data_IF_255056855371
#
_entry.id   IF_255056855371
#
_cell.length_a   1.000
_cell.length_b   1.000
_cell.length_c   1.000
_cell.angle_alpha   90.00
_cell.angle_beta   90.00
_cell.angle_gamma   90.00
#
_symmetry.space_group_name_H-M   'P 1'
#
loop_
_entity.id
_entity.type
_entity.pdbx_description
1 polymer ?
#
# COMPACT_ATOMS: atom_id res chain seq x y z
N UNK A 1 -14.20 18.84 2.43
CA UNK A 1 -15.18 19.46 3.44
C UNK A 1 -14.25 19.50 4.81
N UNK A 2 -14.57 20.06 5.84
CA UNK A 2 -13.26 20.16 6.79
C UNK A 2 -13.84 19.56 7.73
N UNK A 3 -13.19 18.46 8.43
CA UNK A 3 -13.13 17.56 9.56
C UNK A 3 -12.54 17.91 10.96
N UNK A 4 -13.32 18.76 11.73
CA UNK A 4 -12.67 19.07 13.24
C UNK A 4 -12.69 17.85 14.04
N UNK A 5 -11.28 17.60 14.73
CA UNK A 5 -10.92 16.53 15.26
C UNK A 5 -10.13 17.26 16.57
N UNK A 6 -10.13 16.32 17.89
CA UNK A 6 -8.80 16.97 18.68
C UNK A 6 -8.22 15.36 18.93
N UNK A 7 -6.86 15.77 19.62
CA UNK A 7 -5.68 14.42 19.78
C UNK A 7 -5.66 14.52 21.46
N UNK A 8 -5.02 13.51 22.19
CA UNK A 8 -5.10 13.89 23.52
C UNK A 8 -4.33 12.47 23.36
N UNK A 9 -3.09 12.67 24.41
CA UNK A 9 -2.12 11.74 24.45
C UNK A 9 -2.69 11.24 26.15
N UNK A 10 -2.31 9.85 26.42
CA UNK A 10 -2.47 9.37 27.71
C UNK A 10 -1.18 8.84 28.42
N UNK A 11 -0.61 10.25 28.60
CA UNK A 11 1.03 10.09 29.29
C UNK A 11 0.87 10.50 30.81
N UNK A 12 0.00 10.91 30.92
CA UNK A 12 -0.46 11.19 32.32
C UNK A 12 0.67 10.42 33.64
N UNK A 13 1.18 10.63 34.38
CA UNK A 13 1.72 9.58 35.33
C UNK A 13 2.81 8.55 34.49
N UNK A 14 2.95 8.64 33.73
CA UNK A 14 4.05 7.88 32.85
C UNK A 14 5.00 8.01 33.69
N UNK A 15 5.78 7.01 34.52
CA UNK A 15 7.12 7.25 34.77
C UNK A 15 8.46 7.69 33.72
N UNK A 16 9.48 8.16 33.69
CA UNK A 16 10.36 8.72 32.57
C UNK A 16 11.79 8.58 33.20
N UNK A 17 12.50 8.10 32.33
CA UNK A 17 13.88 7.40 32.16
C UNK A 17 14.59 9.27 32.44
N UNK A 18 14.58 10.40 31.96
CA UNK A 18 14.89 11.50 31.84
C UNK A 18 13.99 12.73 31.75
N UNK A 19 14.49 14.18 32.33
CA UNK A 19 13.32 14.95 32.46
C UNK A 19 12.88 15.71 31.10
N UNK A 20 11.79 15.68 30.80
CA UNK A 20 10.96 16.53 29.66
C UNK A 20 10.71 17.90 29.83
N UNK A 21 10.94 18.52 28.86
CA UNK A 21 10.17 19.96 29.04
C UNK A 21 8.72 20.31 27.61
N UNK A 22 8.35 19.01 26.80
CA UNK A 22 7.46 19.28 26.10
C UNK A 22 6.29 19.29 26.38
N UNK A 23 5.20 19.82 26.21
CA UNK A 23 4.19 19.64 27.22
C UNK A 23 3.51 18.62 27.06
N UNK A 24 3.52 17.87 25.99
CA UNK A 24 3.00 16.36 26.36
C UNK A 24 3.64 15.31 27.21
N UNK A 25 4.94 15.64 27.68
CA UNK A 25 5.58 15.03 28.50
C UNK A 25 6.35 15.57 29.31
N UNK A 26 6.04 17.01 29.99
CA UNK A 26 6.27 17.32 30.96
C UNK A 26 6.96 17.24 32.45
N UNK A 27 7.96 16.54 32.83
CA UNK A 27 7.74 15.62 34.00
C UNK A 27 7.97 16.65 35.08
N UNK A 28 7.82 16.13 36.65
CA UNK A 28 8.08 16.51 37.56
C UNK A 28 9.25 15.72 38.32
N UNK A 29 10.09 16.20 39.34
CA UNK A 29 10.66 15.20 40.19
C UNK A 29 10.03 15.00 41.07
N UNK A 30 9.38 13.42 41.10
CA UNK A 30 8.31 12.68 42.67
C UNK A 30 8.85 12.33 43.89
N UNK A 31 10.60 12.79 44.11
CA UNK A 31 11.10 12.53 45.07
C UNK A 31 12.83 12.33 45.25
N UNK A 32 13.26 11.97 45.97
CA UNK A 32 14.78 11.77 46.22
C UNK A 32 15.53 10.39 45.58
N UNK A 33 16.08 10.37 44.61
CA UNK A 33 17.07 9.12 44.25
C UNK A 33 16.61 8.07 45.40
N UNK A 34 16.20 6.70 45.25
CA UNK A 34 16.02 5.86 46.10
C UNK A 34 17.97 5.17 46.24
N UNK A 35 18.74 5.05 46.97
CA UNK A 35 19.75 4.59 46.67
C UNK A 35 19.64 3.04 46.74
N UNK A 36 18.82 2.34 47.05
CA UNK A 36 18.29 0.91 47.87
C UNK A 36 17.65 -0.25 46.40
N UNK A 37 17.18 0.99 45.33
CA UNK A 37 16.69 0.17 44.07
C UNK A 37 17.16 0.67 42.83
N UNK A 38 17.70 -0.26 42.39
CA UNK A 38 18.74 -0.17 40.64
C UNK A 38 17.85 0.54 39.47
N UNK A 39 16.12 0.44 39.85
CA UNK A 39 15.65 1.35 38.52
C UNK A 39 14.59 2.22 39.11
N UNK A 40 14.55 3.26 40.16
CA UNK A 40 13.49 4.34 40.35
C UNK A 40 13.83 5.30 39.48
N UNK A 41 13.19 5.11 38.77
CA UNK A 41 12.54 6.89 37.60
C UNK A 41 12.06 7.92 38.50
N UNK A 42 13.02 8.83 38.60
CA UNK A 42 12.54 9.94 39.60
C UNK A 42 11.56 10.67 39.05
N UNK A 43 11.30 10.98 38.10
CA UNK A 43 10.30 11.67 36.79
C UNK A 43 9.13 11.48 36.63
N UNK A 44 7.67 11.99 37.12
CA UNK A 44 6.59 11.70 36.22
C UNK A 44 6.35 12.52 35.03
N UNK A 45 5.57 12.38 34.36
CA UNK A 45 4.75 13.07 33.91
C UNK A 45 3.73 13.85 34.17
N UNK A 46 3.67 15.10 34.46
CA UNK A 46 2.42 15.87 35.40
C UNK A 46 1.33 15.86 34.67
N UNK A 47 0.57 16.41 35.73
CA UNK A 47 -0.88 16.37 34.80
C UNK A 47 -1.62 17.33 33.86
N UNK A 48 -2.31 17.38 33.38
CA UNK A 48 -2.84 18.40 32.53
C UNK A 48 -2.52 18.73 31.32
N UNK A 49 -2.24 17.62 30.62
CA UNK A 49 -1.78 17.63 29.17
C UNK A 49 -2.56 18.65 28.02
N UNK A 50 -2.17 19.49 27.22
CA UNK A 50 -3.17 20.25 26.27
C UNK A 50 -3.18 18.93 25.00
N UNK A 51 -4.71 19.54 24.99
CA UNK A 51 -5.50 18.86 23.51
C UNK A 51 -5.28 19.68 22.73
N UNK A 52 -4.30 18.51 21.36
CA UNK A 52 -4.63 19.54 20.39
C UNK A 52 -5.74 19.45 20.04
N UNK A 53 -6.42 20.80 19.12
CA UNK A 53 -7.12 21.19 18.10
C UNK A 53 -7.12 20.79 16.95
N UNK A 54 -7.18 20.12 15.58
CA UNK A 54 -6.62 19.66 14.67
C UNK A 54 -7.85 19.39 13.33
N UNK A 55 -7.85 20.31 12.20
CA UNK A 55 -8.53 19.96 11.26
C UNK A 55 -7.99 19.27 9.99
N UNK A 56 -8.69 18.64 9.63
CA UNK A 56 -8.49 17.69 8.23
C UNK A 56 -9.35 18.49 6.76
N UNK A 57 -9.25 18.27 5.65
CA UNK A 57 -9.42 18.81 4.25
C UNK A 57 -9.50 17.38 3.92
N UNK A 58 -10.32 16.53 2.97
CA UNK A 58 -10.26 16.07 2.19
C UNK A 58 -10.75 16.36 0.58
N UNK A 59 -9.87 16.09 0.11
CA UNK A 59 -10.06 16.17 -1.82
C UNK A 59 -9.51 15.25 -2.53
N UNK A 60 -10.70 14.71 -3.43
CA UNK A 60 -10.03 13.76 -4.21
C UNK A 60 -10.56 14.62 -5.76
N UNK A 61 -9.57 14.22 -6.88
CA UNK A 61 -9.75 14.33 -8.22
C UNK A 61 -10.01 13.24 -8.70
N UNK A 62 -10.80 13.33 -9.73
CA UNK A 62 -10.88 12.02 -10.87
C UNK A 62 -11.72 12.73 -12.06
N UNK A 63 -10.57 12.26 -13.14
CA UNK A 63 -11.35 12.69 -14.52
C UNK A 63 -11.28 14.33 -14.56
N UNK A 64 -10.19 15.17 -13.44
CA UNK A 64 -10.00 16.69 -13.77
C UNK A 64 -11.51 17.03 -13.06
N UNK A 65 -11.87 16.50 -12.35
CA UNK A 65 -12.89 17.08 -10.89
C UNK A 65 -12.64 16.14 -9.57
N UNK A 66 -12.51 17.61 -8.84
CA UNK A 66 -12.21 17.41 -7.44
C UNK A 66 -13.13 17.41 -6.45
N UNK A 67 -13.60 16.95 -5.66
CA UNK A 67 -14.37 16.70 -4.54
C UNK A 67 -14.09 15.81 -3.23
N UNK A 68 -15.30 16.40 -2.87
CA UNK A 68 -14.87 15.62 -1.34
C UNK A 68 -15.39 14.20 -1.26
N UNK A 69 -14.88 12.99 -0.40
CA UNK A 69 -15.31 12.21 -0.67
C UNK A 69 -16.46 11.38 -0.22
N UNK A 70 -16.86 12.16 0.35
CA UNK A 70 -18.91 12.62 0.43
C UNK A 70 -19.34 12.94 -0.48
N UNK A 71 -18.76 13.66 -1.29
CA UNK A 71 -19.76 14.31 -2.33
C UNK A 71 -19.55 13.40 -4.02
N UNK A 72 -18.52 12.83 -3.51
CA UNK A 72 -18.77 12.08 -5.15
C UNK A 72 -19.55 11.67 -5.37
N UNK A 73 -20.73 11.22 -4.95
CA UNK A 73 -21.81 10.54 -5.65
C UNK A 73 -22.81 12.33 -6.42
N UNK A 74 -22.92 13.26 -5.72
CA UNK A 74 -23.58 14.04 -6.59
C UNK A 74 -22.13 15.16 -7.57
N UNK A 75 -21.26 14.60 -7.81
CA UNK A 75 -20.34 15.13 -8.72
C UNK A 75 -20.84 15.11 -10.24
N UNK A 76 -21.66 15.51 -10.76
CA UNK A 76 -22.26 15.39 -12.17
C UNK A 76 -21.28 14.92 -13.35
N UNK A 77 -21.61 13.83 -14.27
CA UNK A 77 -20.83 13.64 -15.20
C UNK A 77 -19.86 12.35 -14.51
N UNK A 78 -19.50 12.32 -13.36
CA UNK A 78 -18.29 11.23 -12.92
C UNK A 78 -18.37 9.82 -12.95
N UNK A 79 -20.05 9.57 -13.14
CA UNK A 79 -20.39 8.14 -12.93
C UNK A 79 -19.45 7.39 -11.24
N UNK A 80 -19.43 8.03 -10.86
CA UNK A 80 -17.77 7.26 -10.29
C UNK A 80 -18.75 5.85 -9.23
N UNK A 81 -17.83 4.59 -9.54
CA UNK A 81 -18.64 3.58 -8.95
C UNK A 81 -19.04 3.33 -7.45
N UNK A 82 -20.25 2.37 -7.00
CA UNK A 82 -21.14 2.94 -6.16
C UNK A 82 -20.06 1.61 -4.81
N UNK A 83 -19.50 0.91 -5.52
CA UNK A 83 -18.23 -0.03 -4.56
C UNK A 83 -17.18 0.79 -4.03
N UNK A 84 -16.28 1.48 -5.39
CA UNK A 84 -15.44 2.02 -4.80
C UNK A 84 -15.66 3.33 -3.71
N UNK A 85 -16.94 4.08 -3.89
CA UNK A 85 -17.33 4.98 -3.04
C UNK A 85 -17.11 4.37 -1.55
N UNK A 86 -18.25 2.98 -1.53
CA UNK A 86 -18.33 2.87 0.03
C UNK A 86 -16.95 2.20 0.31
N UNK A 87 -15.59 1.64 -0.63
CA UNK A 87 -14.77 1.61 0.04
C UNK A 87 -13.96 2.97 0.16
N UNK A 88 -13.81 4.07 -0.18
CA UNK A 88 -13.45 5.22 -0.02
C UNK A 88 -13.71 6.19 1.46
N UNK A 89 -15.26 5.92 1.34
CA UNK A 89 -16.04 6.23 2.49
C UNK A 89 -16.03 5.61 3.90
N UNK A 90 -15.31 4.34 3.33
CA UNK A 90 -14.76 3.39 4.70
C UNK A 90 -13.75 3.63 5.09
N UNK A 91 -12.75 3.96 4.35
CA UNK A 91 -11.02 3.69 4.48
C UNK A 91 -10.93 4.81 4.57
N UNK A 92 -11.41 5.79 4.04
CA UNK A 92 -10.59 7.60 4.41
C UNK A 92 -11.87 8.99 4.23
N UNK A 93 -13.29 7.69 4.70
CA UNK A 93 -14.52 8.88 5.36
C UNK A 93 -14.39 9.35 6.79
N UNK A 94 -12.93 8.92 7.86
CA UNK A 94 -12.88 9.90 8.42
C UNK A 94 -11.06 10.25 8.78
N UNK A 95 -10.78 10.98 9.47
CA UNK A 95 -9.22 11.65 9.45
C UNK A 95 -8.52 10.43 9.39
N UNK A 96 -7.52 10.31 8.62
CA UNK A 96 -6.67 9.06 8.32
C UNK A 96 -5.90 8.79 10.32
N UNK A 97 -5.28 10.14 10.22
CA UNK A 97 -4.78 9.85 11.62
C UNK A 97 -5.43 8.85 12.90
N UNK A 98 -6.78 9.61 12.81
CA UNK A 98 -7.92 8.25 13.75
C UNK A 98 -7.46 6.83 13.21
N UNK A 99 -7.71 6.19 12.21
CA UNK A 99 -7.69 5.21 11.62
C UNK A 99 -6.34 4.62 12.16
N UNK A 100 -5.31 5.61 11.91
CA UNK A 100 -3.80 5.07 12.10
C UNK A 100 -3.52 4.88 13.88
N UNK A 101 -4.37 5.86 14.30
CA UNK A 101 -3.96 5.73 16.01
C UNK A 101 -5.20 4.29 16.28
N UNK A 102 -6.11 4.53 15.92
CA UNK A 102 -7.10 3.03 15.93
C UNK A 102 -5.87 1.73 15.97
N UNK A 103 -5.87 1.65 14.85
CA UNK A 103 -4.75 0.20 14.28
C UNK A 103 -3.71 0.26 14.92
N UNK A 104 -2.96 1.16 15.20
CA UNK A 104 -1.61 0.96 15.79
C UNK A 104 -1.18 1.50 17.08
N UNK A 105 -2.37 1.64 18.05
CA UNK A 105 -2.23 2.16 19.38
C UNK A 105 -0.64 3.24 19.59
N UNK A 106 -0.81 2.95 20.56
CA UNK A 106 0.45 3.84 21.72
C UNK A 106 2.04 3.37 20.28
N UNK A 107 2.18 3.09 19.91
CA UNK A 107 3.01 2.31 18.34
C UNK A 107 2.67 3.35 17.67
N UNK A 108 1.52 3.59 17.14
CA UNK A 108 1.99 5.06 16.36
C UNK A 108 2.82 6.02 16.60
N UNK A 109 3.18 6.14 17.98
CA UNK A 109 3.97 7.46 18.46
C UNK A 109 5.35 7.17 18.26
N UNK A 110 6.12 8.35 18.37
CA UNK A 110 7.62 7.70 18.43
C UNK A 110 8.09 7.58 19.91
N UNK A 111 7.09 8.47 20.88
CA UNK A 111 7.69 8.02 22.33
C UNK A 111 7.05 6.82 22.49
N UNK A 112 6.76 6.20 22.30
CA UNK A 112 6.35 4.69 22.75
C UNK A 112 7.80 3.71 22.21
N UNK A 113 8.29 4.06 21.00
CA UNK A 113 9.50 3.50 20.74
C UNK A 113 10.67 2.92 21.80
N UNK A 114 10.37 4.11 22.45
CA UNK A 114 12.02 4.39 23.10
C UNK A 114 11.06 4.27 24.84
N UNK A 115 9.84 3.35 24.80
CA UNK A 115 9.15 3.14 26.24
C UNK A 115 9.25 1.49 26.72
N UNK A 116 9.47 1.81 28.12
CA UNK A 116 9.41 -0.07 28.77
C UNK A 116 7.88 0.34 29.27
N UNK A 117 7.34 -0.86 29.32
CA UNK A 117 5.99 -1.12 30.16
C UNK A 117 6.10 0.10 31.59
N UNK A 118 5.02 0.70 31.40
CA UNK A 118 4.66 2.53 31.83
C UNK A 118 5.70 3.52 32.35
N UNK A 119 7.53 3.38 31.33
CA UNK A 119 8.05 3.95 31.40
C UNK A 119 8.46 4.75 30.26
N UNK A 120 8.56 6.03 30.16
CA UNK A 120 8.98 6.31 28.78
C UNK A 120 10.54 7.10 29.07
N UNK A 121 10.99 8.33 27.76
CA UNK A 121 11.91 8.76 27.63
C UNK A 121 11.71 10.12 27.32
N UNK A 122 10.89 11.11 28.47
CA UNK A 122 10.62 12.18 27.98
C UNK A 122 11.46 13.10 27.75
N UNK A 123 12.42 13.23 28.13
CA UNK A 123 13.58 14.19 27.43
C UNK A 123 13.66 14.04 25.85
N UNK A 124 14.08 12.90 25.45
CA UNK A 124 14.07 12.60 24.11
C UNK A 124 12.59 12.47 23.01
N UNK A 125 11.08 12.72 23.69
CA UNK A 125 9.77 12.86 23.56
C UNK A 125 9.85 14.21 22.90
N UNK A 126 8.65 14.57 21.94
CA UNK A 126 8.19 15.65 22.06
C UNK A 126 6.75 15.51 21.20
N UNK A 127 5.78 16.33 21.12
CA UNK A 127 4.32 16.41 20.45
C UNK A 127 5.13 16.89 18.63
N UNK A 128 6.09 17.57 18.84
CA UNK A 128 6.23 17.82 17.63
C UNK A 128 6.85 16.31 16.67
N UNK A 129 7.65 15.28 17.35
CA UNK A 129 7.87 14.26 16.56
C UNK A 129 7.03 12.81 16.36
N UNK A 130 5.96 13.30 17.74
CA UNK A 130 5.12 12.53 17.21
C UNK A 130 4.24 12.54 16.30
N UNK A 131 3.37 13.76 16.49
CA UNK A 131 2.82 14.50 15.56
C UNK A 131 3.46 14.04 14.11
N UNK A 132 4.89 14.57 13.52
CA UNK A 132 5.57 14.26 12.13
C UNK A 132 4.94 12.78 12.05
N UNK A 133 5.22 11.76 13.12
CA UNK A 133 4.76 10.29 12.62
C UNK A 133 3.96 10.27 12.27
N UNK A 134 2.73 10.29 12.73
CA UNK A 134 1.39 10.22 12.57
C UNK A 134 0.72 11.00 11.59
N UNK A 135 1.48 11.80 10.74
CA UNK A 135 1.10 12.28 9.55
C UNK A 135 1.97 11.51 8.55
N UNK A 136 3.42 11.66 8.75
CA UNK A 136 3.90 10.81 7.95
C UNK A 136 2.96 9.28 7.85
N UNK A 137 2.86 8.86 8.74
CA UNK A 137 2.10 6.94 8.75
C UNK A 137 0.56 7.37 8.01
N UNK A 138 -0.23 8.64 8.41
CA UNK A 138 -1.49 8.24 7.67
C UNK A 138 -1.21 8.80 5.80
N UNK A 139 -0.39 9.64 5.52
CA UNK A 139 0.27 10.16 4.14
C UNK A 139 0.39 8.57 4.19
N UNK A 140 1.40 7.43 3.99
CA UNK A 140 1.71 6.61 3.53
C UNK A 140 0.63 5.68 3.77
N UNK A 141 -0.66 4.83 4.63
CA UNK A 141 -1.62 4.19 4.57
C UNK A 141 -2.47 5.29 2.95
N UNK A 142 -2.67 6.84 3.30
CA UNK A 142 -3.90 7.57 2.17
C UNK A 142 -2.91 6.85 0.98
N UNK A 143 -1.49 6.90 0.62
CA UNK A 143 -1.14 6.74 -0.65
C UNK A 143 -1.37 5.55 -1.26
N UNK A 144 -0.94 4.45 -0.14
CA UNK A 144 -0.85 2.58 -0.28
C UNK A 144 -2.51 1.89 -0.36
N UNK A 145 -3.42 3.23 -0.25
CA UNK A 145 -4.74 2.61 0.40
C UNK A 145 -5.62 1.74 -0.58
N UNK A 146 -5.37 1.94 -1.83
CA UNK A 146 -6.06 0.84 -3.33
C UNK A 146 -5.33 -0.24 -3.09
N UNK A 147 -3.51 -0.16 -3.17
CA UNK A 147 -2.84 -1.00 -3.04
C UNK A 147 -3.05 -2.33 -1.85
N UNK A 148 -3.15 -1.86 -0.90
CA UNK A 148 -3.53 -2.39 0.63
C UNK A 148 -4.93 -3.37 0.18
N UNK A 149 -5.67 -2.30 -0.50
CA UNK A 149 -7.35 -3.21 -0.03
C UNK A 149 -7.38 -4.10 -1.23
N UNK A 150 -6.50 -3.82 -2.45
CA UNK A 150 -6.41 -4.99 -3.55
C UNK A 150 -5.39 -6.14 -3.32
N UNK A 151 -4.61 -6.34 -2.38
CA UNK A 151 -3.62 -7.22 -2.25
C UNK A 151 -3.71 -8.16 -1.22
N UNK A 152 -4.72 -8.33 -0.39
CA UNK A 152 -5.02 -7.89 0.90
C UNK A 152 -5.35 -9.67 0.69
N UNK A 153 -4.42 -10.89 1.70
CA UNK A 153 -5.10 -12.34 1.28
C UNK A 153 -6.47 -12.54 2.13
N UNK A 154 -7.17 -13.18 1.23
CA UNK A 154 -8.95 -13.72 2.05
C UNK A 154 -8.35 -14.73 2.87
N UNK A 155 -7.22 -15.49 2.65
CA UNK A 155 -6.73 -16.36 4.07
C UNK A 155 -6.11 -15.63 5.06
N UNK A 156 -6.04 -14.71 5.35
CA UNK A 156 -4.91 -13.95 6.29
C UNK A 156 -6.88 -12.85 7.37
N UNK A 157 -7.51 -13.07 6.74
CA UNK A 157 -8.77 -12.03 7.14
C UNK A 157 -9.67 -11.93 8.43
N UNK A 158 -9.10 -12.66 9.21
CA UNK A 158 -9.78 -13.20 10.31
C UNK A 158 -11.32 -13.22 10.14
N UNK A 159 -12.04 -13.49 9.14
CA UNK A 159 -13.24 -14.02 9.06
C UNK A 159 -13.99 -12.53 8.82
N UNK A 160 -13.25 -11.51 8.91
CA UNK A 160 -13.58 -9.96 8.66
C UNK A 160 -14.46 -10.01 6.94
N UNK A 161 -15.69 -9.46 6.61
CA UNK A 161 -16.01 -9.48 5.49
C UNK A 161 -15.22 -8.75 4.55
N UNK A 162 -15.09 -8.78 3.06
CA UNK A 162 -14.81 -7.34 1.82
C UNK A 162 -15.89 -6.46 2.11
N UNK A 163 -15.38 -5.00 2.21
CA UNK A 163 -16.36 -4.10 2.11
C UNK A 163 -16.70 -4.36 0.68
N UNK A 164 -16.36 -4.78 -0.09
CA UNK A 164 -17.04 -5.13 -2.02
C UNK A 164 -17.46 -6.39 -1.47
N UNK A 165 -18.75 -6.15 -1.73
CA UNK A 165 -19.93 -7.83 -2.22
C UNK A 165 -19.01 -8.76 -3.32
N UNK A 166 -19.22 -9.51 -3.76
CA UNK A 166 -18.92 -10.17 -4.83
C UNK A 166 -19.60 -9.94 -5.91
N UNK A 167 -21.02 -9.65 -6.14
CA UNK A 167 -21.50 -9.33 -7.01
C UNK A 167 -21.32 -7.66 -7.70
N UNK A 168 -20.75 -7.05 -6.86
CA UNK A 168 -20.05 -5.71 -7.27
C UNK A 168 -18.17 -5.09 -7.71
N UNK A 169 -18.06 -6.78 -7.90
CA UNK A 169 -16.34 -6.65 -8.24
C UNK A 169 -15.92 -5.81 -9.33
N UNK A 170 -17.06 -6.26 -10.62
CA UNK A 170 -17.04 -5.33 -11.59
C UNK A 170 -16.98 -3.69 -11.29
N UNK A 171 -17.25 -3.29 -10.32
CA UNK A 171 -17.57 -1.57 -10.27
C UNK A 171 -16.20 -1.39 -9.81
N UNK A 172 -15.15 -2.19 -8.94
CA UNK A 172 -13.69 -1.98 -8.43
C UNK A 172 -12.93 -2.49 -9.52
N UNK A 173 -13.14 -3.14 -10.58
CA UNK A 173 -12.28 -3.98 -11.42
C UNK A 173 -11.83 -2.66 -12.31
N UNK A 174 -12.30 -1.80 -12.25
CA UNK A 174 -11.30 -0.51 -13.39
C UNK A 174 -10.09 0.11 -12.15
N UNK A 175 -9.78 0.09 -10.98
CA UNK A 175 -8.83 0.14 -10.05
C UNK A 175 -8.45 -0.84 -9.70
N UNK A 176 -7.63 -1.58 -10.68
CA UNK A 176 -6.41 -2.48 -10.56
C UNK A 176 -5.35 -1.91 -10.02
N UNK A 177 -4.67 -1.94 -9.33
CA UNK A 177 -2.60 -1.42 -8.80
C UNK A 177 -2.27 -2.90 -9.16
N UNK A 178 -1.27 -2.55 -10.08
CA UNK A 178 -0.06 -2.96 -10.71
C UNK A 178 0.41 -3.59 -9.49
N UNK A 179 0.65 -5.71 -9.19
CA UNK A 179 1.87 -5.51 -8.62
C UNK A 179 2.30 -6.00 -9.54
N UNK A 180 4.02 -6.48 -9.18
CA UNK A 180 5.42 -6.72 -9.48
C UNK A 180 5.41 -8.13 -9.47
N UNK A 181 4.40 -9.02 -9.27
CA UNK A 181 4.37 -10.20 -9.12
C UNK A 181 3.30 -11.18 -10.30
N UNK A 182 2.48 -9.91 -10.92
CA UNK A 182 1.75 -9.99 -11.69
C UNK A 182 2.93 -9.79 -12.93
N UNK A 183 3.85 -10.43 -13.72
CA UNK A 183 4.35 -10.31 -15.14
C UNK A 183 3.94 -9.59 -15.46
N UNK A 184 3.70 -8.35 -15.69
CA UNK A 184 3.29 -7.39 -16.88
C UNK A 184 3.72 -7.30 -18.46
N UNK A 185 3.56 -8.11 -18.78
CA UNK A 185 4.05 -8.68 -20.47
C UNK A 185 3.91 -6.76 -21.00
N UNK A 186 4.39 -5.91 -21.41
CA UNK A 186 4.41 -4.58 -21.63
C UNK A 186 3.13 -4.34 -22.65
N UNK A 187 2.12 -3.43 -21.81
CA UNK A 187 0.99 -3.64 -23.42
C UNK A 187 1.34 -3.69 -24.91
N UNK A 188 2.87 -3.20 -25.05
CA UNK A 188 3.81 -3.26 -26.21
C UNK A 188 3.78 -4.38 -26.80
N UNK A 189 4.52 -5.35 -26.26
CA UNK A 189 4.66 -6.56 -25.73
C UNK A 189 3.63 -7.60 -25.94
N UNK A 190 2.48 -7.45 -25.24
CA UNK A 190 1.07 -8.31 -25.53
C UNK A 190 0.21 -8.18 -26.61
N UNK A 191 0.83 -7.33 -27.56
CA UNK A 191 0.17 -6.97 -29.00
C UNK A 191 1.05 -6.84 -29.72
N UNK A 192 2.18 -6.82 -29.57
CA UNK A 192 3.56 -7.46 -30.47
C UNK A 192 3.25 -8.70 -30.69
N UNK A 193 3.19 -9.66 -29.87
CA UNK A 193 3.50 -11.23 -29.81
C UNK A 193 1.96 -11.47 -30.98
N UNK A 194 1.18 -11.39 -31.41
CA UNK A 194 -0.02 -11.73 -31.86
C UNK A 194 0.30 -10.88 -33.80
N UNK A 195 0.68 -10.06 -33.88
CA UNK A 195 1.28 -8.76 -34.70
C UNK A 195 2.55 -10.07 -34.91
N UNK A 196 3.39 -10.33 -34.57
CA UNK A 196 4.68 -11.18 -34.73
C UNK A 196 4.40 -12.00 -35.24
N UNK A 197 3.32 -13.07 -34.36
CA UNK A 197 2.94 -14.07 -35.07
C UNK A 197 2.52 -14.74 -36.33
N UNK A 198 1.29 -13.47 -36.48
CA UNK A 198 0.97 -13.28 -37.70
C UNK A 198 1.77 -13.24 -38.88
N UNK A 199 2.21 -12.03 -38.56
CA UNK A 199 3.83 -11.93 -39.48
C UNK A 199 4.63 -13.68 -39.72
N UNK A 200 5.18 -13.83 -39.23
CA UNK A 200 6.09 -14.95 -39.50
C UNK A 200 5.02 -15.59 -40.44
N UNK A 201 3.64 -16.27 -39.99
CA UNK A 201 2.96 -17.37 -40.07
C UNK A 201 2.53 -16.85 -41.76
N UNK A 202 2.34 -15.12 -42.55
CA UNK A 202 2.34 -14.77 -43.94
C UNK A 202 3.62 -15.33 -44.16
N UNK A 203 4.76 -14.90 -43.29
CA UNK A 203 5.73 -14.86 -43.96
C UNK A 203 6.56 -16.73 -44.81
N UNK A 204 5.88 -17.39 -43.93
CA UNK A 204 5.99 -19.28 -44.46
C UNK A 204 4.91 -19.72 -45.11
N UNK A 205 3.73 -18.96 -45.47
CA UNK A 205 2.98 -18.63 -46.41
C UNK A 205 3.45 -18.57 -47.59
N UNK A 206 4.03 -17.46 -47.66
CA UNK A 206 4.62 -16.86 -48.94
C UNK A 206 5.24 -17.94 -49.54
N UNK A 207 6.46 -18.16 -48.42
CA UNK A 207 7.72 -18.84 -49.04
C UNK A 207 7.33 -20.47 -49.55
N UNK A 208 6.08 -21.09 -48.41
CA UNK A 208 5.47 -21.86 -49.29
C UNK A 208 5.04 -21.85 -50.94
N UNK A 209 3.99 -21.10 -50.98
CA UNK A 209 3.83 -20.19 -51.84
C UNK A 209 4.56 -20.05 -53.43
N UNK A 210 5.98 -19.46 -53.11
CA UNK A 210 6.88 -19.33 -53.99
C UNK A 210 8.11 -20.65 -53.98
N UNK A 211 8.07 -21.54 -53.12
CA UNK A 211 8.75 -22.59 -53.37
C UNK A 211 7.64 -23.69 -53.54
N UNK A 212 7.33 -23.74 -54.84
CA UNK A 212 6.92 -24.69 -55.91
C UNK A 212 7.92 -25.92 -55.42
N UNK A 213 7.30 -27.10 -54.98
CA UNK A 213 8.71 -28.22 -54.67
C UNK A 213 8.76 -28.20 -56.82
N UNK A 214 9.97 -28.09 -57.32
CA UNK A 214 10.33 -28.60 -58.64
C UNK A 214 10.12 -30.17 -57.88
N UNK A 215 9.30 -30.51 -58.97
CA UNK A 215 9.24 -31.97 -59.42
C UNK A 215 10.41 -32.56 -59.99
N UNK A 216 11.49 -33.28 -59.73
CA UNK A 216 12.38 -33.67 -60.52
C UNK A 216 11.49 -34.78 -61.12
N UNK A 217 11.13 -34.06 -62.59
CA UNK A 217 10.62 -34.99 -63.56
C UNK A 217 11.82 -35.88 -64.22
N UNK A 218 11.66 -36.89 -64.44
CA UNK A 218 12.78 -38.15 -64.03
C UNK A 218 13.49 -38.36 -65.53
N UNK A 219 14.94 -38.35 -65.44
CA UNK A 219 15.83 -38.64 -66.17
C UNK A 219 16.50 -40.45 -65.13
N UNK A 220 16.63 -41.71 -66.26
CA UNK A 220 16.80 -42.72 -65.71
C UNK A 220 18.62 -42.93 -65.49
N UNK A 221 18.72 -42.91 -64.61
CA UNK A 221 19.98 -43.06 -63.94
C UNK A 221 20.48 -43.21 -62.24
N UNK A 222 21.01 -44.02 -62.28
CA UNK A 222 21.03 -44.87 -60.29
C UNK A 222 22.21 -43.77 -60.57
N UNK A 223 22.08 -42.99 -58.87
CA UNK A 223 22.73 -42.57 -58.13
C UNK A 223 22.17 -42.60 -57.09
N UNK A 224 22.75 -43.82 -56.25
CA UNK A 224 22.48 -43.95 -54.38
C UNK A 224 23.04 -42.99 -54.00
N UNK A 225 22.05 -41.99 -53.05
CA UNK A 225 22.66 -40.86 -52.38
C UNK A 225 21.96 -41.66 -50.93
N UNK A 226 23.34 -42.11 -50.39
CA UNK A 226 23.46 -42.63 -48.77
C UNK A 226 23.71 -41.13 -48.15
N UNK A 227 22.45 -40.95 -46.76
CA UNK A 227 22.53 -39.96 -46.26
C UNK A 227 22.36 -40.89 -44.57
N UNK A 228 23.65 -40.95 -44.66
CA UNK A 228 24.70 -41.05 -43.45
C UNK A 228 24.23 -40.51 -42.52
N UNK A 229 23.18 -40.45 -41.28
CA UNK A 229 22.84 -40.19 -40.15
C UNK A 229 24.17 -40.67 -39.02
N UNK A 230 25.18 -39.27 -39.04
CA UNK A 230 26.04 -39.60 -37.91
C UNK A 230 25.42 -39.02 -36.65
N UNK A 231 24.93 -40.35 -35.41
CA UNK A 231 24.73 -39.65 -34.52
C UNK A 231 25.69 -39.70 -33.69
N UNK A 232 26.50 -37.81 -33.35
CA UNK A 232 27.61 -37.43 -32.22
C UNK A 232 26.18 -36.56 -31.55
N UNK A 233 26.09 -36.68 -30.48
CA UNK A 233 27.25 -36.98 -29.23
C UNK A 233 26.82 -36.42 -28.17
N UNK A 234 26.00 -37.47 -26.93
CA UNK A 234 26.26 -36.63 -25.71
C UNK A 234 27.31 -36.63 -25.23
N UNK A 235 26.88 -35.08 -24.79
CA UNK A 235 27.65 -34.62 -23.15
C UNK A 235 26.90 -33.41 -22.52
#
# INVERSE_FOLDING_TARGET
MNKSYAIMISSMQCQSITIGTDPWYLTETTGAPSISANNDTVYNVTRGRPGLSCWQSDEWTYKGRSSSTWNLPNVSGLNFPSALRDVFYTQIGSPSIYNMVSSLGSIALQSDTTSQVFTIDAGNSSIYNDMRRLVLTSYIATTNLLLDTTLYDTNNTYALPSIVSPDKLDQVAQFVVYDEQIATISLAFAIALPIGTLLLFAMVKSLKYHIKPKVLDGGNGTSKVVVKIDAAGKA
#
